data_IF_594377425127
#
_entry.id   IF_594377425127
#
_cell.length_a   1.000
_cell.length_b   1.000
_cell.length_c   1.000
_cell.angle_alpha   90.00
_cell.angle_beta   90.00
_cell.angle_gamma   90.00
#
_symmetry.space_group_name_H-M   'P 1'
#
loop_
_entity.id
_entity.type
_entity.pdbx_description
1 polymer ?
#
# COMPACT_ATOMS: atom_id res chain seq x y z
N UNK A 1 36.68 -22.44 8.86
CA UNK A 1 35.98 -20.92 9.08
C UNK A 1 35.86 -20.25 7.73
N UNK A 2 36.30 -20.29 6.79
CA UNK A 2 36.02 -19.43 5.45
C UNK A 2 35.11 -19.51 4.53
N UNK A 3 34.03 -20.99 4.59
CA UNK A 3 32.80 -21.11 4.15
C UNK A 3 31.68 -20.63 4.54
N UNK A 4 31.86 -19.95 6.09
CA UNK A 4 30.54 -19.43 6.44
C UNK A 4 30.55 -18.21 5.63
N UNK A 5 31.49 -17.57 5.07
CA UNK A 5 31.61 -15.53 4.86
C UNK A 5 31.10 -15.46 3.83
N UNK A 6 30.31 -16.36 2.85
CA UNK A 6 30.02 -16.80 1.32
C UNK A 6 28.10 -16.86 1.33
N UNK A 7 28.37 -17.27 2.87
CA UNK A 7 26.76 -17.45 3.48
C UNK A 7 25.57 -15.83 2.80
N UNK A 8 26.40 -14.96 3.66
CA UNK A 8 25.91 -13.25 4.05
C UNK A 8 25.27 -12.73 2.61
N UNK A 9 26.16 -12.97 1.33
CA UNK A 9 25.38 -12.47 -0.10
C UNK A 9 24.24 -13.21 -0.37
N UNK A 10 24.13 -14.49 -0.05
CA UNK A 10 23.42 -15.20 -1.06
C UNK A 10 22.28 -14.72 -0.07
N UNK A 11 22.00 -14.42 0.98
CA UNK A 11 20.82 -13.98 1.97
C UNK A 11 20.21 -12.98 1.26
N UNK A 12 21.08 -11.83 0.83
CA UNK A 12 20.83 -10.74 0.53
C UNK A 12 19.97 -10.73 -1.14
N UNK A 13 20.19 -12.26 -1.94
CA UNK A 13 19.76 -12.36 -2.99
C UNK A 13 18.21 -12.62 -3.02
N UNK A 14 17.81 -13.52 -1.86
CA UNK A 14 16.26 -14.16 -1.57
C UNK A 14 15.78 -12.94 -1.20
N UNK A 15 15.90 -11.43 -0.82
CA UNK A 15 15.09 -10.91 0.09
C UNK A 15 13.92 -10.31 -0.43
N UNK A 16 12.85 -11.19 -1.70
CA UNK A 16 12.03 -10.83 -2.32
C UNK A 16 11.06 -11.03 -1.54
N UNK A 17 10.28 -9.63 -0.86
CA UNK A 17 9.36 -9.68 -0.46
C UNK A 17 7.97 -9.39 -1.72
N UNK A 18 7.43 -10.59 -1.55
CA UNK A 18 5.62 -10.76 -2.04
C UNK A 18 4.81 -10.27 -1.17
N UNK A 19 4.90 -8.80 -1.41
CA UNK A 19 3.88 -8.37 -0.57
C UNK A 19 1.86 -8.64 -1.17
N UNK A 20 1.65 -9.26 -0.69
CA UNK A 20 -0.26 -9.60 -0.99
C UNK A 20 -0.73 -9.06 -1.88
N UNK A 21 -0.56 -9.30 -3.28
CA UNK A 21 -1.45 -7.89 -3.85
C UNK A 21 -2.67 -8.46 -4.65
N UNK A 22 -3.70 -8.25 -3.64
CA UNK A 22 -5.44 -8.94 -3.39
C UNK A 22 -6.03 -7.61 -4.03
N UNK A 23 -5.85 -6.86 -5.37
CA UNK A 23 -6.72 -5.68 -5.79
C UNK A 23 -8.33 -5.81 -5.11
N UNK A 24 -8.79 -6.86 -5.07
CA UNK A 24 -10.13 -7.29 -4.99
C UNK A 24 -10.29 -6.38 -3.22
N UNK A 25 -9.53 -6.24 -2.49
CA UNK A 25 -9.76 -6.17 -1.14
C UNK A 25 -9.38 -4.25 -0.68
N UNK A 26 -9.20 -4.35 -2.10
CA UNK A 26 -9.23 -2.88 -2.35
C UNK A 26 -10.30 -1.90 -3.05
N UNK A 27 -11.13 -2.14 -3.35
CA UNK A 27 -12.68 -2.03 -4.42
C UNK A 27 -13.25 -1.35 -3.01
N UNK A 28 -13.82 -1.68 -2.47
CA UNK A 28 -14.61 -1.30 -0.81
C UNK A 28 -14.01 -0.62 0.29
N UNK A 29 -14.16 -0.21 1.00
CA UNK A 29 -14.19 0.21 2.22
C UNK A 29 -14.07 1.74 2.55
N UNK A 30 -13.29 1.95 3.67
CA UNK A 30 -13.29 3.96 4.17
C UNK A 30 -12.24 4.44 3.85
N UNK A 31 -12.25 5.29 3.06
CA UNK A 31 -11.59 6.04 2.13
C UNK A 31 -11.36 7.49 2.82
N UNK A 32 -9.72 8.19 3.27
CA UNK A 32 -9.61 9.88 3.60
C UNK A 32 -8.92 10.07 1.84
N UNK A 33 -9.20 11.01 1.39
CA UNK A 33 -8.89 11.86 0.10
C UNK A 33 -8.46 12.96 0.68
N UNK A 34 -6.72 13.60 0.11
CA UNK A 34 -6.29 15.13 1.15
C UNK A 34 -5.47 15.44 -0.54
N UNK A 35 -6.36 16.68 -0.78
CA UNK A 35 -5.96 17.65 -1.81
C UNK A 35 -6.01 18.97 -1.59
N UNK A 36 -5.15 19.93 -2.17
CA UNK A 36 -4.68 20.96 -2.06
C UNK A 36 -5.50 22.17 -3.12
N UNK A 37 -6.10 23.05 -2.38
CA UNK A 37 -6.61 24.19 -3.46
C UNK A 37 -6.41 25.51 -3.09
N UNK A 38 -5.84 26.05 -3.91
CA UNK A 38 -5.22 27.48 -3.51
C UNK A 38 -3.97 27.46 -2.01
N UNK A 39 -3.11 26.45 -2.22
CA UNK A 39 -2.49 26.78 -0.98
C UNK A 39 -3.40 25.73 0.11
N UNK A 40 -4.27 25.89 0.46
CA UNK A 40 -5.36 25.09 1.43
C UNK A 40 -5.89 23.85 1.58
N UNK A 41 -5.32 22.93 1.87
CA UNK A 41 -5.50 21.47 2.08
C UNK A 41 -6.90 21.13 2.07
N UNK A 42 -7.44 20.70 1.81
CA UNK A 42 -8.77 19.54 1.66
C UNK A 42 -8.62 18.17 1.77
N UNK A 43 -9.60 17.77 2.89
CA UNK A 43 -10.01 16.39 3.45
C UNK A 43 -11.26 15.90 3.22
N UNK A 44 -11.09 14.83 2.56
CA UNK A 44 -12.63 14.05 2.51
C UNK A 44 -12.72 12.65 2.94
N UNK A 45 -13.92 12.38 2.95
CA UNK A 45 -14.13 11.27 3.38
C UNK A 45 -15.58 10.81 2.96
N UNK A 46 -14.78 9.18 2.10
CA UNK A 46 -16.16 8.53 1.46
C UNK A 46 -15.86 7.08 1.92
N UNK A 47 -16.97 6.47 1.59
CA UNK A 47 -17.06 4.76 1.39
C UNK A 47 -17.55 4.35 0.25
N UNK A 48 -16.65 3.12 -0.46
CA UNK A 48 -17.17 2.48 -1.41
C UNK A 48 -17.44 1.13 -1.03
N UNK A 49 -18.68 1.20 -1.57
CA UNK A 49 -19.40 -0.40 -1.88
C UNK A 49 -19.65 -0.31 -3.17
N UNK A 50 -19.01 -1.46 -3.77
CA UNK A 50 -18.84 -2.31 -5.35
C UNK A 50 -18.63 -0.98 -6.19
N UNK A 51 -19.94 -0.36 -6.85
CA UNK A 51 -19.96 0.56 -7.81
C UNK A 51 -20.54 1.63 -7.02
N UNK A 52 -20.82 2.21 -6.18
CA UNK A 52 -21.72 3.30 -5.57
C UNK A 52 -20.07 3.78 -4.50
N UNK A 53 -19.99 5.03 -4.42
CA UNK A 53 -19.18 5.62 -3.72
C UNK A 53 -20.12 7.04 -3.01
N UNK A 54 -20.38 6.74 -1.43
CA UNK A 54 -20.97 7.42 -0.38
C UNK A 54 -20.19 8.31 0.38
N UNK A 55 -20.21 9.99 -0.47
CA UNK A 55 -19.84 10.37 0.55
C UNK A 55 -20.09 10.77 2.31
N UNK A 56 -18.98 11.31 3.04
CA UNK A 56 -19.59 10.75 4.58
C UNK A 56 -18.87 12.04 5.33
#
# INVERSE_FOLDING_TARGET
MKKILFLFPILAFVSCYNAEHNCKDFKTGKFKFEFEVNGVKKTTFFERKDSIEIET
#
